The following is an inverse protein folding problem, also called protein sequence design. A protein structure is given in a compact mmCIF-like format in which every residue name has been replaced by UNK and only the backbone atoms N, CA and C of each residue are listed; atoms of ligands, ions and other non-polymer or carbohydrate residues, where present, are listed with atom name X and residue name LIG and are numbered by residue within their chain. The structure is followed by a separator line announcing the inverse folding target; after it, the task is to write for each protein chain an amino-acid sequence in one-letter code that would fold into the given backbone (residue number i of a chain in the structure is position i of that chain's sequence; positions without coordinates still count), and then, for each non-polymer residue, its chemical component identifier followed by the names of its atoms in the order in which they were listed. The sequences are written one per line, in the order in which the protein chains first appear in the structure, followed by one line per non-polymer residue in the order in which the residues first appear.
data_IF_958525449186
#
_entry.id   IF_958525449186
#
_cell.length_a   1.000
_cell.length_b   1.000
_cell.length_c   1.000
_cell.angle_alpha   90.00
_cell.angle_beta   90.00
_cell.angle_gamma   90.00
#
_symmetry.space_group_name_H-M   'P 1'
#
loop_
_entity.id
_entity.type
_entity.pdbx_description
1 polymer ?
#
# COMPACT_ATOMS: atom_id res chain seq x y z
N UNK A 1 2.61 -1.52 5.73
CA UNK A 1 3.43 -0.86 7.11
C UNK A 1 3.25 -1.85 7.76
N UNK A 2 2.03 -2.71 8.76
CA UNK A 2 2.62 -3.21 9.60
C UNK A 2 3.84 -4.65 9.46
N UNK A 3 3.93 -5.29 8.31
CA UNK A 3 4.61 -6.59 8.13
C UNK A 3 5.93 -5.45 7.81
N UNK A 4 5.88 -4.76 7.59
CA UNK A 4 7.16 -3.26 7.37
C UNK A 4 7.74 -3.13 8.80
N UNK A 5 6.96 -2.84 9.62
CA UNK A 5 7.01 -2.34 11.43
C UNK A 5 7.52 -3.82 11.86
N UNK A 6 6.71 -5.02 11.75
CA UNK A 6 7.11 -6.35 12.41
C UNK A 6 8.57 -6.81 12.10
N UNK A 7 8.74 -6.19 10.35
CA UNK A 7 10.12 -6.95 9.79
C UNK A 7 11.50 -6.24 9.83
N UNK A 8 10.80 -4.78 10.38
CA UNK A 8 11.83 -3.25 11.42
C UNK A 8 11.93 -3.76 12.73
N UNK A 9 11.63 -5.16 13.59
CA UNK A 9 11.76 -4.73 14.78
C UNK A 9 10.95 -3.67 15.44
N UNK A 10 10.31 -2.29 14.58
CA UNK A 10 9.46 -1.49 15.22
C UNK A 10 8.39 -1.27 15.83
N UNK A 11 7.89 -0.49 16.88
CA UNK A 11 6.94 -0.39 17.08
C UNK A 11 6.35 0.19 16.04
N UNK A 12 4.80 -0.20 15.62
CA UNK A 12 3.58 0.09 13.92
C UNK A 12 3.21 1.65 14.53
N UNK A 13 3.31 2.05 15.73
CA UNK A 13 2.95 3.62 15.71
C UNK A 13 4.25 4.03 15.73
N UNK A 14 5.29 3.79 16.10
CA UNK A 14 6.27 5.14 15.78
C UNK A 14 7.11 4.70 14.43
N UNK A 15 7.44 3.37 13.97
CA UNK A 15 7.62 2.99 12.54
C UNK A 15 6.83 3.94 11.13
N UNK A 16 5.50 4.35 11.96
CA UNK A 16 4.15 4.88 10.95
C UNK A 16 4.78 6.45 11.20
N UNK A 17 4.96 6.65 12.37
CA UNK A 17 4.94 8.73 12.27
C UNK A 17 5.87 9.08 12.27
N UNK A 18 6.88 8.47 12.89
CA UNK A 18 8.46 8.57 13.09
C UNK A 18 9.11 8.41 11.74
N UNK A 19 8.98 7.39 10.91
CA UNK A 19 9.97 6.87 9.70
C UNK A 19 9.04 7.50 8.55
N UNK A 20 7.60 6.69 8.71
CA UNK A 20 6.92 6.51 7.17
C UNK A 20 6.21 8.19 6.84
N UNK A 21 5.64 8.53 7.98
CA UNK A 21 4.78 10.01 7.55
C UNK A 21 5.76 11.48 7.32
N UNK A 22 6.97 11.37 8.26
CA UNK A 22 7.98 12.61 7.47
C UNK A 22 8.31 12.10 6.04
N UNK A 23 9.10 10.67 5.57
CA UNK A 23 9.30 10.90 4.20
C UNK A 23 7.63 11.11 3.64
N UNK A 24 6.51 10.07 3.76
CA UNK A 24 5.67 10.29 2.56
C UNK A 24 5.04 11.66 2.48
N UNK A 25 5.25 12.98 3.27
CA UNK A 25 4.94 14.29 3.26
C UNK A 25 5.92 14.99 2.39
N UNK A 26 7.44 14.78 2.81
CA UNK A 26 8.31 15.55 1.94
C UNK A 26 8.06 14.62 -0.09
N UNK A 27 7.98 13.28 0.20
CA UNK A 27 7.86 12.78 -1.04
C UNK A 27 6.58 13.37 -1.59
N UNK A 28 5.70 13.84 -1.05
CA UNK A 28 4.19 14.14 -1.84
C UNK A 28 3.97 15.77 -2.14
N UNK A 29 5.23 16.52 -1.48
CA UNK A 29 5.72 18.05 -1.57
C UNK A 29 6.49 18.20 -3.30
N UNK A 30 7.51 16.88 -3.70
CA UNK A 30 8.16 17.17 -4.56
C UNK A 30 7.25 16.60 -5.81
N UNK A 31 6.17 15.15 -5.65
CA UNK A 31 5.21 14.54 -6.43
C UNK A 31 4.33 15.95 -6.67
N UNK A 32 3.83 16.31 -5.87
CA UNK A 32 2.77 17.60 -6.39
C UNK A 32 3.70 18.85 -7.59
N UNK A 33 4.73 18.93 -7.11
CA UNK A 33 5.45 19.83 -7.94
C UNK A 33 5.82 19.02 -9.28
N UNK A 34 6.11 17.85 -8.88
CA UNK A 34 6.16 17.52 -10.51
C UNK A 34 4.95 17.34 -11.67
N UNK A 35 4.09 16.79 -10.35
CA UNK A 35 2.68 16.90 -11.57
C UNK A 35 1.87 18.56 -12.14
N UNK A 36 2.45 19.66 -11.23
CA UNK A 36 2.01 20.71 -11.58
C UNK A 36 2.95 21.32 -12.60
N UNK A 37 4.09 21.17 -12.86
CA UNK A 37 4.27 21.12 -14.30
C UNK A 37 4.18 20.15 -15.69
N UNK A 38 4.24 18.27 -15.39
CA UNK A 38 3.46 17.38 -16.25
C UNK A 38 2.81 17.13 -16.58
N UNK A 39 1.36 17.87 -15.96
CA UNK A 39 0.43 17.75 -16.37
C UNK A 39 -0.07 19.19 -17.19
N UNK A 40 0.40 20.31 -16.85
CA UNK A 40 0.33 21.04 -17.63
C UNK A 40 0.77 21.20 -18.88
N UNK A 41 2.32 19.81 -19.06
CA UNK A 41 2.62 20.24 -20.35
C UNK A 41 1.95 18.96 -21.14
N UNK A 42 1.48 18.30 -20.40
CA UNK A 42 0.83 17.03 -21.02
C UNK A 42 -1.13 17.69 -21.69
N UNK A 43 -1.73 18.37 -21.01
CA UNK A 43 -2.45 18.80 -21.24
C UNK A 43 -2.54 20.02 -22.61
N UNK A 44 -1.01 20.88 -22.55
CA UNK A 44 -0.99 21.76 -24.02
C UNK A 44 -0.31 20.59 -24.99
N UNK A 45 -0.23 19.61 -24.87
CA UNK A 45 0.24 18.62 -25.81
C UNK A 45 -1.14 18.18 -26.61
N UNK A 46 -2.35 17.39 -25.55
CA UNK A 46 -3.74 16.75 -25.80
C UNK A 46 -4.48 17.79 -26.53
N UNK A 47 -4.21 19.16 -26.44
CA UNK A 47 -4.95 20.26 -26.66
C UNK A 47 -6.29 20.60 -25.52
N UNK A 48 -6.32 20.05 -24.74
CA UNK A 48 -7.47 19.79 -23.40
C UNK A 48 -7.21 21.21 -22.70
N UNK A 49 -7.41 22.27 -23.68
CA UNK A 49 -8.07 23.85 -22.22
C UNK A 49 -9.44 23.47 -21.72
N UNK A 50 -9.09 23.07 -20.35
CA UNK A 50 -9.42 23.64 -18.82
C UNK A 50 -11.44 23.12 -19.22
N UNK A 51 -12.31 23.08 -20.37
CA UNK A 51 -13.50 22.61 -20.38
C UNK A 51 -13.81 21.02 -20.78
N UNK A 52 -12.52 20.24 -21.14
CA UNK A 52 -12.74 18.62 -21.33
C UNK A 52 -12.85 17.63 -19.70
N UNK A 53 -12.37 18.78 -19.00
CA UNK A 53 -11.37 17.93 -17.41
C UNK A 53 -13.31 18.57 -16.75
N UNK A 54 -13.55 19.48 -16.92
CA UNK A 54 -14.71 20.02 -16.00
C UNK A 54 -16.26 19.02 -16.79
N UNK A 55 -16.59 18.77 -17.38
CA UNK A 55 -17.64 17.57 -18.18
C UNK A 55 -17.13 16.36 -18.19
N UNK A 56 -16.08 16.03 -17.22
CA UNK A 56 -15.86 14.58 -16.75
C UNK A 56 -16.05 14.50 -15.49
N UNK A 57 -15.59 15.38 -14.73
CA UNK A 57 -15.57 15.13 -13.30
C UNK A 57 -17.34 15.60 -13.15
N UNK A 58 -18.06 16.45 -14.24
CA UNK A 58 -19.77 16.46 -13.79
C UNK A 58 -20.50 15.02 -14.16
N UNK A 59 -19.55 14.48 -15.22
CA UNK A 59 -20.42 12.95 -15.42
C UNK A 59 -20.02 11.89 -14.57
N UNK A 60 -18.58 11.61 -13.88
CA UNK A 60 -18.53 10.50 -12.51
C UNK A 60 -19.54 11.50 -11.48
N UNK A 61 -19.60 12.37 -11.30
CA UNK A 61 -20.21 12.92 -9.78
C UNK A 61 -21.65 12.54 -10.04
N UNK A 62 -22.58 12.37 -10.94
CA UNK A 62 -23.87 12.29 -11.41
C UNK A 62 -23.79 10.57 -11.11
N UNK A 63 -22.78 9.56 -11.49
CA UNK A 63 -22.90 8.48 -11.52
C UNK A 63 -22.54 7.79 -10.07
N UNK A 64 -21.75 8.49 -9.38
CA UNK A 64 -22.10 7.87 -7.85
C UNK A 64 -23.10 8.86 -7.24
N UNK A 65 -24.54 8.11 -7.16
CA UNK A 65 -25.57 8.28 -6.69
C UNK A 65 -25.33 7.04 -5.16
N UNK A 66 -24.95 7.76 -4.14
CA UNK A 66 -24.68 6.91 -2.76
C UNK A 66 -25.86 7.07 -2.37
N UNK A 67 -26.97 6.36 -1.89
CA UNK A 67 -27.87 6.41 -0.74
C UNK A 67 -27.02 6.40 0.29
N UNK A 68 -26.32 5.92 0.47
CA UNK A 68 -25.68 5.51 2.33
C UNK A 68 -25.47 7.28 3.26
N UNK A 69 -25.88 6.95 4.02
CA UNK A 69 -26.03 8.24 5.13
C UNK A 69 -24.41 8.54 5.14
N UNK A 70 -24.22 9.81 5.61
CA UNK A 70 -22.48 10.45 5.61
C UNK A 70 -22.10 10.04 6.91
N UNK A 71 -22.70 9.66 7.73
CA UNK A 71 -21.99 8.68 8.71
C UNK A 71 -21.43 7.65 8.76
N UNK A 72 -21.93 6.85 7.43
CA UNK A 72 -20.86 5.47 7.11
C UNK A 72 -19.43 5.66 6.81
N UNK A 73 -19.11 7.10 6.26
CA UNK A 73 -17.58 7.42 5.97
C UNK A 73 -17.03 7.10 7.13
N UNK A 74 -17.28 7.31 8.60
CA UNK A 74 -16.26 7.25 9.46
C UNK A 74 -15.64 5.45 9.82
N UNK A 75 -16.82 4.27 9.44
CA UNK A 75 -16.46 3.25 9.80
C UNK A 75 -15.53 2.74 9.14
N UNK A 76 -15.05 2.76 7.89
CA UNK A 76 -13.35 2.45 7.28
C UNK A 76 -12.43 2.39 8.88
N UNK A 77 -12.69 4.17 9.37
CA UNK A 77 -11.83 4.84 9.79
C UNK A 77 -11.48 4.17 11.06
N UNK A 78 -12.70 3.76 11.75
CA UNK A 78 -12.91 3.36 13.16
C UNK A 78 -11.16 2.49 13.93
N UNK A 79 -11.15 1.43 13.59
CA UNK A 79 -10.05 0.73 13.19
C UNK A 79 -9.02 1.47 14.07
N UNK A 80 -8.77 2.35 13.07
CA UNK A 80 -7.37 3.17 13.14
C UNK A 80 -7.67 4.28 14.20
N UNK A 81 -8.77 4.77 14.53
CA UNK A 81 -9.37 5.43 15.81
C UNK A 81 -8.92 4.82 17.15
N UNK A 82 -9.56 3.91 16.61
CA UNK A 82 -9.86 2.73 17.92
C UNK A 82 -8.12 1.88 18.21
N UNK A 83 -7.24 2.27 17.49
CA UNK A 83 -5.70 2.08 18.21
C UNK A 83 -5.20 3.29 18.49
N UNK A 84 -5.47 4.11 18.37
CA UNK A 84 -5.50 5.51 18.97
C UNK A 84 -5.65 5.70 20.55
N UNK A 85 -6.97 5.20 20.80
CA UNK A 85 -7.58 5.48 21.76
C UNK A 85 -7.06 3.91 22.48
N UNK A 86 -6.95 2.91 22.10
CA UNK A 86 -6.69 2.00 23.05
C UNK A 86 -5.62 1.78 22.73
N UNK A 87 -4.39 2.84 22.59
CA UNK A 87 -2.72 2.38 23.15
C UNK A 87 -1.52 2.14 23.95
N UNK A 88 -2.81 1.81 25.19
CA UNK A 88 -2.06 1.74 26.65
C UNK A 88 -1.99 2.75 27.86
N UNK A 89 -2.36 3.22 26.92
CA UNK A 89 -1.68 5.20 27.76
C UNK A 89 -2.65 5.40 28.43
N UNK A 90 -4.47 5.49 27.51
CA UNK A 90 -5.29 5.98 27.46
C UNK A 90 -6.58 4.58 28.10
N UNK A 91 -6.35 3.40 27.73
CA UNK A 91 -7.10 1.98 27.94
C UNK A 91 -6.21 1.05 27.52
N UNK A 92 -6.66 0.06 28.13
CA UNK A 92 -5.78 -1.33 27.80
C UNK A 92 -5.65 -1.30 26.22
N UNK A 93 -4.75 -2.17 25.99
CA UNK A 93 -4.23 -2.37 24.69
C UNK A 93 -4.74 -3.27 23.75
N UNK A 94 -5.40 -3.03 22.91
CA UNK A 94 -6.34 -3.96 22.12
C UNK A 94 -5.43 -4.24 20.69
N UNK A 95 -5.30 -5.68 20.21
CA UNK A 95 -4.29 -5.71 19.14
C UNK A 95 -5.58 -5.47 18.08
N UNK A 96 -4.80 -4.69 17.06
CA UNK A 96 -5.95 -4.21 15.62
C UNK A 96 -6.53 -5.05 15.08
N UNK A 97 -6.94 -6.64 15.48
CA UNK A 97 -7.63 -7.59 14.87
C UNK A 97 -8.54 -7.50 15.78
N UNK A 98 -8.46 -6.98 17.23
CA UNK A 98 -10.17 -7.09 17.93
C UNK A 98 -10.84 -5.67 17.66
N UNK A 99 -10.20 -4.98 17.42
CA UNK A 99 -10.19 -3.46 16.92
C UNK A 99 -11.46 -3.33 15.89
N UNK A 100 -10.53 -4.53 14.87
CA UNK A 100 -11.56 -4.54 12.84
C UNK A 100 -12.36 -5.40 13.63
N UNK A 101 -12.93 -6.68 14.07
CA UNK A 101 -13.83 -7.65 14.78
C UNK A 101 -14.81 -6.68 15.80
N UNK A 102 -14.45 -5.82 16.50
CA UNK A 102 -15.03 -4.87 17.06
C UNK A 102 -15.92 -3.52 16.33
N UNK A 103 -15.21 -3.18 15.09
CA UNK A 103 -15.87 -2.03 14.31
C UNK A 103 -16.41 -2.97 13.41
N UNK A 104 -16.20 -3.97 12.90
CA UNK A 104 -17.45 -4.70 12.03
C UNK A 104 -18.90 -5.19 12.93
N UNK A 105 -18.42 -5.64 14.13
CA UNK A 105 -20.15 -5.86 15.13
C UNK A 105 -20.76 -4.11 15.38
N UNK A 106 -19.88 -3.13 15.67
CA UNK A 106 -20.25 -1.89 15.24
C UNK A 106 -21.37 -1.64 14.40
N UNK A 107 -20.30 -1.93 13.28
CA UNK A 107 -21.47 -1.52 11.56
C UNK A 107 -22.63 -2.49 11.72
N UNK A 108 -22.34 -3.82 12.15
CA UNK A 108 -23.76 -5.03 11.92
C UNK A 108 -25.00 -4.10 12.96
N UNK A 109 -24.35 -3.55 14.28
CA UNK A 109 -25.45 -3.23 15.01
C UNK A 109 -26.26 -2.13 14.18
N UNK A 110 -25.56 -1.15 14.01
CA UNK A 110 -25.75 0.12 12.88
C UNK A 110 -26.67 -0.02 11.79
N UNK A 111 -26.34 -1.09 11.27
CA UNK A 111 -27.08 -1.77 9.84
C UNK A 111 -28.19 -2.60 10.05
N UNK A 112 -28.27 -3.18 11.42
CA UNK A 112 -29.62 -3.94 11.81
C UNK A 112 -30.48 -3.09 12.29
N UNK A 113 -30.35 -1.56 13.36
CA UNK A 113 -30.59 -0.88 13.66
C UNK A 113 -31.50 0.38 12.65
N UNK A 114 -30.97 -0.18 11.38
CA UNK A 114 -31.21 1.06 10.64
C UNK A 114 -32.20 -0.05 9.26
N UNK A 115 -31.89 -1.00 8.78
CA UNK A 115 -32.57 -1.85 7.92
C UNK A 115 -33.77 -2.27 8.46
N UNK A 116 -33.66 -2.89 10.08
CA UNK A 116 -34.55 -3.77 10.96
C UNK A 116 -34.73 -5.25 9.99
N UNK A 117 -34.17 -5.83 9.55
CA UNK A 117 -33.83 -5.98 8.58
C UNK A 117 -32.80 -7.46 8.41
N UNK A 118 -32.80 -8.79 9.52
CA UNK A 118 -31.61 -9.27 9.57
C UNK A 118 -31.37 -9.83 8.72
N UNK A 119 -31.51 -9.96 7.07
CA UNK A 119 -31.41 -10.43 5.76
C UNK A 119 -30.67 -9.85 5.29
N UNK A 120 -30.66 -8.55 5.38
CA UNK A 120 -29.84 -7.48 4.61
C UNK A 120 -28.23 -7.59 5.70
N UNK A 121 -28.58 -7.09 6.75
CA UNK A 121 -27.39 -7.18 7.56
C UNK A 121 -26.73 -8.16 7.24
N UNK A 122 -26.57 -9.49 7.09
CA UNK A 122 -26.36 -10.86 6.82
C UNK A 122 -25.45 -10.87 5.29
N UNK A 123 -26.30 -10.42 4.69
CA UNK A 123 -25.98 -10.45 3.28
C UNK A 123 -24.47 -9.05 3.15
N UNK A 124 -24.64 -8.16 3.95
CA UNK A 124 -23.58 -7.03 3.57
C UNK A 124 -22.39 -7.27 4.78
N UNK A 125 -22.97 -8.59 5.99
CA UNK A 125 -21.69 -9.08 6.52
C UNK A 125 -21.07 -9.84 5.82
N UNK A 126 -21.48 -10.88 4.72
CA UNK A 126 -20.84 -11.88 3.76
C UNK A 126 -20.02 -11.55 2.36
N UNK A 127 -20.69 -10.20 2.76
CA UNK A 127 -20.00 -9.47 1.41
C UNK A 127 -18.41 -8.88 1.61
N UNK A 128 -18.51 -8.51 3.15
CA UNK A 128 -17.69 -7.90 4.19
C UNK A 128 -17.08 -9.16 4.35
N UNK A 129 -16.87 -10.29 5.17
CA UNK A 129 -15.98 -11.17 4.88
C UNK A 129 -15.58 -11.92 3.33
N UNK A 130 -16.48 -11.85 2.72
CA UNK A 130 -15.62 -12.19 1.54
C UNK A 130 -14.25 -11.36 1.15
N UNK A 131 -14.67 -10.31 0.99
CA UNK A 131 -13.64 -8.94 1.08
C UNK A 131 -12.09 -9.52 2.04
N UNK A 132 -12.73 -9.91 2.99
CA UNK A 132 -11.47 -9.76 3.98
C UNK A 132 -10.71 -10.99 3.64
N UNK A 133 -11.88 -12.25 3.03
CA UNK A 133 -11.63 -13.66 2.84
C UNK A 133 -10.39 -13.36 1.24
N UNK A 134 -10.71 -12.78 0.42
CA UNK A 134 -10.01 -12.67 -0.67
C UNK A 134 -8.57 -11.51 -0.67
N UNK A 135 -8.53 -10.43 0.53
CA UNK A 135 -7.24 -9.97 0.84
C UNK A 135 -6.41 -10.82 1.71
N UNK A 136 -6.92 -11.46 2.47
CA UNK A 136 -6.50 -12.54 3.09
C UNK A 136 -5.40 -13.71 2.70
N UNK A 137 -6.16 -14.07 1.66
CA UNK A 137 -6.09 -15.24 0.45
C UNK A 137 -4.60 -14.84 -0.59
N UNK A 138 -4.89 -13.82 -0.48
CA UNK A 138 -3.94 -12.83 -1.64
C UNK A 138 -2.53 -12.43 -0.87
N UNK A 139 -2.37 -11.43 0.00
CA UNK A 139 -1.35 -11.70 0.96
C UNK A 139 -0.08 -12.91 2.02
N UNK A 140 -1.46 -14.00 1.91
CA UNK A 140 -0.77 -14.99 2.40
C UNK A 140 -0.12 -15.79 1.65
N UNK A 141 -0.51 -15.95 0.69
CA UNK A 141 0.34 -16.30 -0.87
C UNK A 141 1.29 -16.12 -0.95
N UNK A 142 1.27 -14.45 -1.06
CA UNK A 142 3.00 -13.51 -1.21
C UNK A 142 3.44 -13.90 -0.34
N UNK A 143 3.46 -13.95 1.01
CA UNK A 143 4.20 -14.12 2.00
C UNK A 143 4.82 -15.34 2.05
N UNK A 144 4.09 -16.70 1.53
CA UNK A 144 4.60 -17.84 1.75
C UNK A 144 5.58 -18.04 0.68
N UNK A 145 5.46 -17.52 -0.55
CA UNK A 145 6.20 -17.54 -1.57
C UNK A 145 7.28 -17.08 -1.88
N UNK A 146 7.09 -15.57 -0.96
CA UNK A 146 8.36 -14.70 -1.05
C UNK A 146 9.24 -15.17 0.54
N UNK A 147 8.70 -16.22 1.30
CA UNK A 147 9.82 -16.39 2.39
C UNK A 147 10.44 -17.77 1.78
N UNK A 148 9.98 -19.05 0.30
CA UNK A 148 10.17 -19.72 -0.21
C UNK A 148 11.59 -19.05 -0.82
N UNK A 149 11.18 -18.03 -1.57
CA UNK A 149 11.97 -17.15 -2.97
C UNK A 149 12.98 -16.58 -1.43
N UNK A 150 13.40 -16.16 -0.28
CA UNK A 150 14.58 -16.29 0.27
C UNK A 150 14.57 -16.52 1.00
N UNK A 151 14.33 -17.75 1.33
CA UNK A 151 15.09 -19.04 1.74
C UNK A 151 16.32 -20.18 0.27
N UNK A 152 15.21 -19.40 -1.05
CA UNK A 152 16.25 -20.31 -1.91
C UNK A 152 17.43 -19.40 -2.34
N UNK A 153 17.13 -18.03 -2.38
CA UNK A 153 18.00 -17.55 -2.55
C UNK A 153 18.99 -17.44 -1.24
N UNK A 154 18.94 -17.29 -0.19
CA UNK A 154 19.88 -17.74 0.72
C UNK A 154 20.86 -19.47 0.64
N UNK A 155 19.76 -20.06 0.24
CA UNK A 155 20.60 -21.58 -0.12
C UNK A 155 21.51 -21.26 -1.05
N UNK A 156 21.43 -20.99 -2.59
CA UNK A 156 22.06 -20.85 -3.14
C UNK A 156 23.26 -19.63 -2.94
N UNK A 157 23.39 -19.07 -1.81
CA UNK A 157 24.63 -18.49 -1.47
C UNK A 157 24.27 -17.04 -2.52
N UNK A 158 23.37 -16.00 -2.96
CA UNK A 158 23.22 -15.39 -3.19
C UNK A 158 23.16 -13.89 -2.02
N UNK A 159 22.55 -14.77 -1.36
CA UNK A 159 23.00 -13.73 -0.23
C UNK A 159 23.89 -12.67 0.32
N UNK A 160 25.14 -14.07 0.46
CA UNK A 160 26.17 -14.00 0.96
C UNK A 160 27.02 -13.54 -0.08
N UNK A 161 26.81 -13.32 -1.56
CA UNK A 161 27.37 -12.83 -2.57
C UNK A 161 27.70 -11.44 -2.55
N UNK A 162 26.07 -11.34 -2.44
CA UNK A 162 25.55 -9.52 -2.19
C UNK A 162 26.52 -9.02 -0.78
N UNK A 163 26.52 -9.54 0.24
CA UNK A 163 27.50 -9.15 1.54
C UNK A 163 28.54 -8.78 1.30
N UNK A 164 29.00 -9.81 0.27
CA UNK A 164 30.42 -9.21 -0.23
C UNK A 164 30.84 -8.66 -0.88
N UNK A 165 30.38 -8.48 -1.89
CA UNK A 165 30.47 -7.40 -2.53
C UNK A 165 30.57 -5.65 -1.82
N UNK A 166 29.33 -5.79 -0.53
CA UNK A 166 28.87 -4.67 0.13
C UNK A 166 30.30 -4.37 1.18
N UNK A 167 30.76 -5.16 1.99
CA UNK A 167 32.10 -5.23 2.58
C UNK A 167 33.26 -4.70 1.49
N UNK A 168 33.27 -4.95 0.65
CA UNK A 168 34.47 -4.47 -0.23
C UNK A 168 34.05 -3.20 -1.18
N UNK A 169 32.85 -2.50 -0.47
CA UNK A 169 32.52 -1.14 -1.62
C UNK A 169 32.43 -0.09 -0.43
N UNK A 170 31.93 -0.46 0.71
CA UNK A 170 31.74 0.08 2.15
C UNK A 170 30.71 1.14 2.05
N UNK A 171 29.64 1.03 0.68
CA UNK A 171 28.20 1.58 0.91
C UNK A 171 26.97 0.51 0.76
N UNK A 172 26.62 0.75 2.46
CA UNK A 172 25.54 0.59 2.57
C UNK A 172 24.13 1.32 1.57
N UNK A 173 24.59 2.58 1.75
CA UNK A 173 23.47 3.58 0.36
C UNK A 173 23.56 2.37 -0.85
N UNK A 174 24.75 2.02 -1.81
CA UNK A 174 24.46 1.10 -2.56
C UNK A 174 23.94 0.24 -2.83
N UNK A 175 23.87 -1.13 -1.46
CA UNK A 175 22.75 -1.96 -1.56
C UNK A 175 21.09 -1.65 -1.79
N UNK A 176 21.07 -0.84 -0.78
CA UNK A 176 19.62 -0.20 -1.00
C UNK A 176 19.10 0.82 -1.88
N UNK A 177 20.51 1.21 -3.03
CA UNK A 177 19.78 2.02 -4.10
C UNK A 177 19.07 0.54 -5.02
N UNK A 178 20.51 -0.70 -4.81
CA UNK A 178 20.15 -1.67 -5.60
C UNK A 178 18.91 -2.10 -5.21
N UNK A 179 18.83 -2.66 -4.71
CA UNK A 179 17.17 -2.97 -3.81
C UNK A 179 16.03 -1.91 -4.15
N UNK A 180 15.91 -1.17 -3.92
CA UNK A 180 14.68 0.06 -4.38
C UNK A 180 14.65 -0.17 -5.85
N UNK A 181 15.96 0.14 -7.02
CA UNK A 181 15.96 0.19 -8.08
C UNK A 181 15.40 -1.58 -8.65
N UNK A 182 15.84 -2.72 -8.20
CA UNK A 182 14.91 -3.82 -8.35
C UNK A 182 14.18 -4.10 -8.09
N UNK A 183 13.35 -3.48 -6.38
CA UNK A 183 11.71 -3.37 -6.35
C UNK A 183 11.07 -2.90 -7.19
N UNK A 184 11.85 -1.59 -7.78
CA UNK A 184 10.93 -0.78 -8.53
C UNK A 184 10.34 -1.88 -10.25
N UNK A 185 11.52 -1.85 -10.78
CA UNK A 185 11.23 -2.83 -11.92
C UNK A 185 10.56 -3.75 -11.70
N UNK A 186 10.50 -4.80 -10.80
CA UNK A 186 9.65 -5.60 -10.40
C UNK A 186 7.86 -5.14 -10.25
N UNK A 187 7.85 -4.15 -9.14
CA UNK A 187 6.28 -2.99 -8.68
C UNK A 187 6.22 -2.86 -10.43
N UNK A 188 6.99 -2.33 -11.51
CA UNK A 188 6.02 -1.66 -12.66
C UNK A 188 6.05 -3.10 -13.78
N UNK A 189 7.09 -4.17 -13.63
CA UNK A 189 6.22 -5.36 -14.44
C UNK A 189 5.20 -6.00 -13.77
N UNK A 190 4.46 -6.05 -12.17
CA UNK A 190 4.14 -7.13 -11.63
C UNK A 190 2.72 -6.06 -11.74
N UNK A 191 2.96 -5.06 -11.91
CA UNK A 191 1.36 -4.23 -11.81
C UNK A 191 0.88 -3.95 -10.26
N UNK A 192 2.03 -4.48 -8.97
CA UNK A 192 1.02 -4.60 -7.70
C UNK A 192 2.71 -4.17 -6.95
N UNK A 193 2.37 -3.09 -5.86
CA UNK A 193 2.95 -2.62 -5.23
C UNK A 193 2.84 -3.55 -3.68
N UNK A 194 2.41 -3.93 -3.77
CA UNK A 194 2.34 -4.99 -2.25
C UNK A 194 2.98 -6.57 -2.68
N UNK A 195 2.61 -7.14 -4.21
CA UNK A 195 3.44 -8.31 -5.01
C UNK A 195 5.20 -7.74 -4.74
N UNK A 196 5.62 -6.96 -4.93
CA UNK A 196 6.73 -6.37 -5.24
C UNK A 196 7.72 -6.14 -3.56
N UNK A 197 6.75 -5.79 -2.86
CA UNK A 197 7.25 -5.08 -1.30
C UNK A 197 7.61 -6.47 -0.91
N UNK A 198 6.55 -7.41 -0.97
CA UNK A 198 6.43 -8.91 -0.43
C UNK A 198 7.47 -9.69 -0.95
N UNK A 199 7.49 -9.41 -1.64
CA UNK A 199 8.41 -10.45 -2.68
C UNK A 199 10.49 -9.88 -1.82
N UNK A 200 10.48 -9.05 -1.36
CA UNK A 200 12.02 -8.36 -1.28
C UNK A 200 11.91 -8.00 0.47
N UNK A 201 10.98 -8.29 1.21
CA UNK A 201 10.37 -7.18 2.48
C UNK A 201 11.27 -8.80 3.02
N UNK A 202 10.97 -10.14 3.11
CA UNK A 202 12.17 -11.15 4.29
C UNK A 202 13.51 -10.78 3.79
N UNK A 203 13.98 -11.07 3.16
CA UNK A 203 15.64 -10.25 2.54
C UNK A 203 15.98 -9.07 3.15
N UNK A 204 15.00 -8.21 3.55
CA UNK A 204 15.94 -6.81 4.10
C UNK A 204 16.09 -6.91 5.61
N UNK A 205 15.66 -7.81 6.72
CA UNK A 205 16.33 -7.91 8.06
C UNK A 205 18.09 -8.44 8.25
N UNK A 206 17.88 -9.65 7.21
CA UNK A 206 19.13 -10.90 6.80
C UNK A 206 19.97 -9.52 6.45
N UNK A 207 19.92 -8.60 5.81
CA UNK A 207 20.84 -7.71 4.80
C UNK A 207 21.19 -6.78 6.03
N UNK A 208 20.75 -6.56 6.58
CA UNK A 208 20.33 -5.34 7.44
C UNK A 208 20.98 -5.87 9.14
N UNK A 209 21.18 -7.20 9.17
CA UNK A 209 21.58 -7.92 10.54
C UNK A 209 23.67 -7.68 10.05
N UNK A 210 23.94 -8.12 9.26
CA UNK A 210 24.97 -7.99 8.59
C UNK A 210 25.80 -7.02 8.02
N UNK A 211 25.06 -6.12 7.86
CA UNK A 211 25.66 -4.38 7.58
C UNK A 211 25.66 -3.82 8.62
N UNK A 212 24.98 -4.10 10.00
CA UNK A 212 24.68 -3.54 11.19
C UNK A 212 24.67 -2.11 11.06
N UNK A 213 23.13 -2.26 10.28
CA UNK A 213 22.00 -1.40 9.88
C UNK A 213 20.47 -1.63 10.38
N UNK A 214 19.87 -0.68 10.86
CA UNK A 214 18.26 -0.65 11.10
C UNK A 214 17.79 -1.30 9.87
N UNK A 215 16.85 -2.27 10.08
CA UNK A 215 16.29 -3.47 8.89
C UNK A 215 15.20 -1.62 8.39
N UNK A 216 14.37 -1.27 9.29
CA UNK A 216 13.87 0.10 8.81
C UNK A 216 14.16 1.05 7.61
N UNK A 217 15.82 0.89 8.28
CA UNK A 217 16.53 2.02 6.47
C UNK A 217 16.04 0.95 5.60
N UNK A 218 15.84 -0.26 4.90
CA UNK A 218 16.01 -0.87 4.11
C UNK A 218 14.59 -0.78 3.81
N UNK A 219 13.69 -1.33 4.77
CA UNK A 219 12.29 -1.42 4.45
C UNK A 219 12.04 -0.51 3.57
N UNK A 220 12.00 1.16 4.62
CA UNK A 220 11.21 2.25 4.46
C UNK A 220 10.88 2.69 2.48
N UNK A 221 12.15 3.02 1.96
CA UNK A 221 12.53 3.32 0.56
C UNK A 221 11.85 2.24 -0.29
N UNK A 222 12.32 0.77 -0.03
CA UNK A 222 10.98 -0.24 -0.49
C UNK A 222 9.62 -0.25 -0.27
N UNK A 223 9.13 0.28 0.69
CA UNK A 223 7.50 0.32 0.13
C UNK A 223 7.12 1.65 -0.64
N UNK A 224 8.39 2.66 -0.32
CA UNK A 224 7.39 3.75 -0.94
C UNK A 224 7.72 3.33 -2.54
N UNK A 225 8.86 2.99 -2.91
CA UNK A 225 9.43 3.14 -4.50
C UNK A 225 8.39 2.11 -4.85
N UNK A 226 7.59 0.66 -4.35
CA UNK A 226 6.82 -0.04 -4.61
C UNK A 226 5.52 0.24 -4.79
N UNK A 227 5.16 1.39 -4.03
CA UNK A 227 3.72 2.05 -4.31
C UNK A 227 4.09 3.09 -5.70
N UNK A 228 5.07 3.85 -5.39
CA UNK A 228 5.30 4.89 -6.71
C UNK A 228 5.01 3.52 -8.45
N UNK A 229 6.33 2.78 -7.93
CA UNK A 229 6.37 1.64 -9.44
C UNK A 229 4.60 0.92 -9.41
N UNK A 230 3.58 0.95 -8.91
CA UNK A 230 2.48 0.43 -9.05
C UNK A 230 1.34 1.84 -10.23
N UNK A 231 2.36 2.54 -9.79
CA UNK A 231 0.94 4.15 -10.06
C UNK A 231 1.67 3.81 -12.02
N UNK A 232 3.05 3.78 -11.90
CA UNK A 232 3.16 3.94 -13.50
C UNK A 232 3.26 2.54 -13.94
N UNK A 233 2.67 1.87 -13.68
CA UNK A 233 2.51 0.38 -14.39
C UNK A 233 1.55 0.34 -15.27
N UNK A 234 1.55 0.30 -16.88
CA UNK A 234 0.72 0.11 -17.77
C UNK A 234 0.03 -1.11 -17.26
N UNK A 235 0.48 -2.04 -16.67
CA UNK A 235 -0.83 -3.98 -15.97
C UNK A 235 -1.64 -3.20 -14.73
N UNK A 236 -1.33 -1.86 -13.94
CA UNK A 236 -1.79 -1.99 -12.82
C UNK A 236 -3.06 -2.04 -13.02
N UNK A 237 -3.99 -2.56 -12.41
CA UNK A 237 -5.47 -2.87 -12.64
C UNK A 237 -5.95 -1.42 -12.88
N UNK A 238 -5.63 -0.89 -11.74
CA UNK A 238 -6.18 0.89 -11.61
C UNK A 238 -5.90 1.47 -13.09
N UNK A 239 -4.81 1.96 -13.56
CA UNK A 239 -4.54 2.12 -15.23
C UNK A 239 -5.37 1.53 -16.38
N UNK A 240 -5.45 -0.29 -16.19
CA UNK A 240 -6.13 -1.07 -17.38
C UNK A 240 -7.83 -0.52 -17.14
N UNK A 241 -8.39 -0.11 -15.73
CA UNK A 241 -9.46 -0.35 -15.55
C UNK A 241 -9.84 1.28 -16.26
N UNK A 242 -8.91 2.78 -15.49
CA UNK A 242 -9.00 3.44 -16.46
C UNK A 242 -8.65 3.92 -18.04
N UNK A 243 -8.10 3.31 -18.50
CA UNK A 243 -7.52 3.19 -20.35
C UNK A 243 -9.04 2.45 -20.65
N UNK A 244 -9.27 1.60 -20.18
CA UNK A 244 -10.62 1.10 -20.66
C UNK A 244 -11.79 1.96 -20.40
N UNK A 245 -11.95 2.11 -19.51
CA UNK A 245 -13.31 3.80 -19.76
C UNK A 245 -13.07 4.79 -20.69
N UNK A 246 -11.70 5.11 -20.67
CA UNK A 246 -11.15 6.17 -21.51
C UNK A 246 -11.13 5.65 -23.16
N UNK A 247 -11.07 4.49 -23.22
CA UNK A 247 -10.86 4.00 -24.68
C UNK A 247 -9.82 4.28 -25.29
N UNK A 248 -8.54 3.97 -24.58
CA UNK A 248 -6.93 4.47 -24.71
C UNK A 248 -5.81 3.64 -24.24
N UNK A 249 -5.03 3.49 -24.91
CA UNK A 249 -4.01 2.43 -24.27
C UNK A 249 -3.43 2.64 -23.17
N UNK A 250 -3.49 1.37 -22.25
CA UNK A 250 -3.20 1.91 -20.66
C UNK A 250 -1.73 1.97 -21.13
N UNK A 251 -1.24 1.62 -22.40
CA UNK A 251 0.98 2.67 -22.27
C UNK A 251 0.67 4.06 -22.13
N UNK A 252 -0.23 4.66 -23.11
CA UNK A 252 -0.45 6.01 -23.15
C UNK A 252 -0.84 6.54 -21.81
N UNK A 253 -1.21 6.08 -21.06
CA UNK A 253 -0.96 6.81 -19.50
C UNK A 253 0.05 6.80 -18.74
N UNK A 254 1.00 5.98 -19.13
CA UNK A 254 1.86 5.62 -17.88
C UNK A 254 3.36 6.79 -18.39
#
# INVERSE_FOLDING_TARGET
VILAAEKANADLITFSFKTIMPMSIVALFFVAIAHFFWQRYCDRREGLTQGAAQALETAEAAALKSDAPLYYFILPFLPIIGLFIYNGEILPEIKLGGLVVLTILITALIEFLRSLDARKTYDGLEVCYRGMAEGFSGVVVLLVAAGIFAHGLETIGFVKALIDLVQGAGAANVVMLALVVITLVVAVAAGSGNAAFFAFVELAPRLAEQMNLNPGYLIAPMMQVSNTGRVISPVSGVMVAVSGAAKISPLLLV
#
